data_IF_356930702789
#
_entry.id   IF_356930702789
#
_cell.length_a   1.000
_cell.length_b   1.000
_cell.length_c   1.000
_cell.angle_alpha   90.00
_cell.angle_beta   90.00
_cell.angle_gamma   90.00
#
_symmetry.space_group_name_H-M   'P 1'
#
loop_
_entity.id
_entity.type
_entity.pdbx_description
1 polymer ?
#
# COMPACT_ATOMS: atom_id res chain seq x y z
N UNK A 1 -45.95 -39.90 66.89
CA UNK A 1 -46.11 -41.53 66.11
C UNK A 1 -45.74 -41.64 64.78
N UNK A 2 -44.86 -42.43 64.53
CA UNK A 2 -44.86 -43.04 63.03
C UNK A 2 -43.92 -42.17 61.85
N UNK A 3 -43.03 -42.46 61.14
CA UNK A 3 -42.81 -42.39 60.37
C UNK A 3 -43.58 -42.77 59.11
N UNK A 4 -43.56 -42.05 57.69
CA UNK A 4 -43.05 -42.39 56.33
C UNK A 4 -42.08 -42.65 55.78
N UNK A 5 -42.34 -44.12 54.63
CA UNK A 5 -40.99 -44.57 54.48
C UNK A 5 -40.39 -43.92 53.52
N UNK A 6 -38.68 -44.85 53.31
CA UNK A 6 -37.98 -44.64 52.06
C UNK A 6 -38.19 -45.09 51.10
N UNK A 7 -37.96 -44.86 50.01
CA UNK A 7 -37.42 -45.29 48.94
C UNK A 7 -36.36 -45.38 48.01
N UNK A 8 -35.36 -45.77 47.85
CA UNK A 8 -34.69 -46.33 47.15
C UNK A 8 -33.83 -45.42 46.38
N UNK A 9 -32.59 -45.02 46.74
CA UNK A 9 -31.33 -44.43 45.87
C UNK A 9 -31.31 -45.80 44.59
N UNK A 10 -31.10 -45.88 43.11
CA UNK A 10 -30.29 -46.46 42.55
C UNK A 10 -29.42 -45.51 41.85
N UNK A 11 -28.00 -46.02 41.57
CA UNK A 11 -26.70 -45.43 41.58
C UNK A 11 -27.33 -44.60 39.78
N UNK A 12 -26.30 -43.30 40.23
CA UNK A 12 -25.91 -42.80 39.33
C UNK A 12 -24.48 -42.69 39.06
N UNK A 13 -23.14 -43.48 38.19
CA UNK A 13 -22.25 -43.75 38.54
C UNK A 13 -21.67 -41.98 38.65
N UNK A 14 -20.76 -41.43 38.83
CA UNK A 14 -19.55 -40.33 38.80
C UNK A 14 -19.26 -40.14 37.17
N UNK A 15 -19.70 -38.98 36.77
CA UNK A 15 -19.29 -38.42 35.74
C UNK A 15 -18.19 -37.47 35.90
N UNK A 16 -16.77 -37.45 35.58
CA UNK A 16 -15.90 -36.46 36.08
C UNK A 16 -16.59 -35.06 34.72
N UNK A 17 -16.95 -33.71 35.28
CA UNK A 17 -16.62 -32.80 34.93
C UNK A 17 -15.32 -32.32 33.64
N UNK A 18 -15.62 -32.71 32.29
CA UNK A 18 -14.27 -32.63 31.28
C UNK A 18 -13.97 -30.97 31.78
N UNK A 19 -12.59 -31.02 31.84
CA UNK A 19 -11.68 -29.99 31.81
C UNK A 19 -12.21 -29.60 30.48
N UNK A 20 -12.57 -28.23 30.05
CA UNK A 20 -12.88 -27.45 29.19
C UNK A 20 -11.30 -26.92 28.83
N UNK A 21 -11.09 -27.02 27.81
CA UNK A 21 -9.68 -26.49 26.94
C UNK A 21 -9.91 -25.06 26.62
N UNK A 22 -8.72 -24.39 27.08
CA UNK A 22 -8.84 -22.91 26.48
C UNK A 22 -9.25 -22.90 25.40
N UNK A 23 -9.48 -21.62 24.98
CA UNK A 23 -9.72 -21.27 23.70
C UNK A 23 -8.40 -20.95 22.69
N UNK A 24 -8.20 -21.68 21.72
CA UNK A 24 -6.97 -21.32 20.74
C UNK A 24 -6.68 -19.91 20.82
N UNK A 25 -5.06 -19.74 20.94
CA UNK A 25 -4.61 -18.78 21.01
C UNK A 25 -4.78 -17.61 19.41
N UNK A 26 -5.34 -16.82 19.56
CA UNK A 26 -5.74 -15.83 18.33
C UNK A 26 -4.02 -15.56 17.56
N UNK A 27 -3.99 -16.34 16.94
CA UNK A 27 -2.85 -16.19 15.95
C UNK A 27 -2.55 -14.63 15.70
N UNK A 28 -1.40 -13.78 15.71
CA UNK A 28 -1.11 -12.67 15.21
C UNK A 28 -1.67 -12.48 13.82
N UNK A 29 -2.20 -11.54 13.50
CA UNK A 29 -2.61 -10.66 12.03
C UNK A 29 -1.13 -11.04 11.55
N UNK A 30 -1.13 -12.09 10.18
CA UNK A 30 0.08 -12.15 9.36
C UNK A 30 -0.15 -10.74 8.53
N UNK A 31 1.04 -10.50 8.49
CA UNK A 31 1.38 -9.10 7.84
C UNK A 31 0.70 -9.42 6.38
N UNK A 32 -0.06 -7.83 5.81
CA UNK A 32 -0.87 -7.77 4.79
C UNK A 32 0.14 -7.81 3.54
N UNK A 33 0.50 -8.57 2.87
CA UNK A 33 1.47 -8.75 1.96
C UNK A 33 0.83 -7.52 0.77
N UNK A 34 2.18 -6.88 0.21
CA UNK A 34 2.21 -6.14 -0.44
C UNK A 34 1.21 -6.32 -2.04
N UNK A 35 0.42 -5.65 -2.53
CA UNK A 35 -0.68 -5.89 -3.29
C UNK A 35 0.72 -6.93 -4.79
N UNK A 36 0.54 -7.73 -4.65
CA UNK A 36 1.16 -8.83 -5.69
C UNK A 36 0.95 -8.05 -6.77
N UNK A 37 2.22 -7.44 -7.72
CA UNK A 37 2.69 -7.00 -9.35
C UNK A 37 1.55 -8.35 -9.58
N UNK A 38 0.81 -7.65 -10.90
CA UNK A 38 0.32 -8.56 -11.93
C UNK A 38 0.84 -9.71 -12.62
N UNK A 39 1.11 -10.97 -12.15
CA UNK A 39 1.90 -12.33 -12.70
C UNK A 39 0.41 -12.69 -13.81
N UNK A 40 0.67 -12.02 -14.88
CA UNK A 40 0.36 -12.97 -16.07
C UNK A 40 1.06 -13.94 -16.58
N UNK A 41 0.80 -15.05 -16.75
CA UNK A 41 1.16 -15.93 -17.26
C UNK A 41 0.96 -16.23 -18.41
N UNK A 42 1.70 -15.60 -19.80
CA UNK A 42 1.26 -15.79 -21.19
C UNK A 42 1.98 -17.22 -21.64
N UNK A 43 1.39 -17.75 -22.66
CA UNK A 43 1.83 -18.73 -23.16
C UNK A 43 3.25 -18.48 -24.24
N UNK A 44 4.59 -19.14 -23.96
CA UNK A 44 5.82 -18.75 -24.18
C UNK A 44 5.70 -19.00 -25.67
N UNK A 45 5.46 -18.71 -26.94
CA UNK A 45 5.79 -19.29 -28.10
C UNK A 45 7.13 -19.56 -28.42
N UNK A 46 7.35 -19.91 -28.93
CA UNK A 46 8.68 -21.29 -29.47
C UNK A 46 9.64 -19.83 -30.76
N UNK A 47 10.48 -19.02 -30.76
CA UNK A 47 11.40 -18.75 -31.48
C UNK A 47 12.30 -18.16 -30.21
N UNK A 48 13.67 -18.16 -31.22
CA UNK A 48 14.95 -17.41 -30.57
C UNK A 48 14.90 -16.36 -29.59
N UNK A 49 15.38 -16.88 -28.32
CA UNK A 49 15.55 -16.30 -26.95
C UNK A 49 16.09 -14.78 -27.43
N UNK A 50 15.61 -13.82 -27.04
CA UNK A 50 15.72 -12.28 -27.40
C UNK A 50 16.80 -11.94 -26.38
N UNK A 51 18.43 -11.92 -27.08
CA UNK A 51 19.39 -11.62 -25.95
C UNK A 51 18.79 -10.52 -24.80
N UNK A 52 17.94 -9.90 -24.78
CA UNK A 52 17.16 -8.87 -24.15
C UNK A 52 15.65 -8.72 -24.06
N UNK A 53 15.32 -8.18 -22.83
CA UNK A 53 13.73 -8.09 -22.75
C UNK A 53 13.37 -6.77 -22.69
N UNK A 54 12.10 -6.66 -22.72
CA UNK A 54 11.15 -4.97 -22.56
C UNK A 54 11.26 -4.52 -21.45
N UNK A 55 11.41 -3.39 -20.44
CA UNK A 55 11.41 -3.19 -19.11
C UNK A 55 10.62 -2.24 -19.33
N UNK A 56 9.21 -2.26 -18.34
CA UNK A 56 8.07 -0.76 -18.72
C UNK A 56 8.34 -0.41 -17.29
N UNK A 57 8.30 0.69 -17.76
CA UNK A 57 8.63 1.64 -16.43
C UNK A 57 6.93 2.49 -16.32
N UNK A 58 5.71 2.14 -17.13
CA UNK A 58 4.49 2.64 -16.85
C UNK A 58 3.36 2.61 -18.16
N UNK A 59 2.64 3.24 -18.45
CA UNK A 59 1.37 3.60 -19.32
C UNK A 59 1.10 4.37 -19.44
N UNK A 60 0.82 5.39 -20.56
CA UNK A 60 0.13 6.76 -20.23
C UNK A 60 -0.35 6.83 -21.65
N UNK A 61 -1.12 7.92 -22.08
CA UNK A 61 -2.09 8.45 -22.93
C UNK A 61 -1.49 9.11 -24.52
N UNK A 62 -1.15 8.18 -25.51
CA UNK A 62 -0.81 8.78 -26.21
C UNK A 62 -1.15 7.92 -27.92
N UNK A 63 -1.54 8.87 -29.11
CA UNK A 63 -1.24 8.30 -29.90
C UNK A 63 -0.18 8.28 -31.42
N UNK A 64 1.04 8.91 -30.67
CA UNK A 64 2.37 8.90 -31.53
C UNK A 64 3.28 8.39 -30.48
N UNK A 65 4.44 7.77 -31.24
CA UNK A 65 5.84 7.36 -30.43
C UNK A 65 6.79 8.47 -30.15
N UNK A 66 6.54 8.68 -28.54
CA UNK A 66 7.23 9.64 -27.84
C UNK A 66 9.02 8.70 -27.70
N UNK A 67 9.45 9.69 -27.25
CA UNK A 67 10.97 9.23 -27.17
C UNK A 67 11.72 10.42 -25.82
N UNK A 68 12.31 9.44 -25.11
CA UNK A 68 12.69 10.38 -23.32
C UNK A 68 14.37 10.00 -23.38
N UNK A 69 15.06 9.97 -24.55
CA UNK A 69 16.51 9.57 -24.56
C UNK A 69 16.69 8.62 -23.52
N UNK A 70 18.12 8.72 -23.97
CA UNK A 70 19.59 7.58 -22.92
C UNK A 70 19.01 7.40 -21.42
N UNK A 71 17.82 7.53 -20.94
CA UNK A 71 17.90 7.77 -19.44
C UNK A 71 17.09 6.50 -18.61
N UNK A 72 17.11 5.17 -19.32
CA UNK A 72 16.46 4.06 -18.90
C UNK A 72 17.71 3.42 -18.12
N UNK A 73 16.87 1.87 -17.72
CA UNK A 73 18.36 1.43 -17.15
C UNK A 73 19.72 0.44 -18.16
N UNK A 74 20.26 0.25 -17.15
CA UNK A 74 21.61 -0.26 -17.53
C UNK A 74 22.60 0.91 -17.93
N UNK A 75 24.08 0.15 -18.71
CA UNK A 75 24.78 0.81 -18.83
C UNK A 75 25.72 0.01 -20.14
N UNK A 76 25.70 1.27 -21.28
CA UNK A 76 25.28 2.70 -21.27
C UNK A 76 23.83 2.75 -20.82
N UNK A 77 23.41 3.62 -20.40
CA UNK A 77 21.79 4.02 -19.97
C UNK A 77 21.27 3.60 -21.49
N UNK A 78 19.76 2.96 -21.45
CA UNK A 78 18.98 2.42 -22.70
C UNK A 78 18.14 3.15 -22.85
N UNK A 79 18.11 3.56 -24.71
CA UNK A 79 17.05 4.50 -24.53
C UNK A 79 15.09 4.16 -24.60
N UNK A 80 14.62 5.51 -23.92
CA UNK A 80 13.68 4.76 -23.53
C UNK A 80 12.27 5.76 -24.57
N UNK A 81 11.44 4.77 -24.85
CA UNK A 81 10.32 5.41 -26.07
C UNK A 81 8.96 4.96 -25.56
N UNK A 82 8.27 4.94 -26.37
CA UNK A 82 6.72 4.16 -26.05
C UNK A 82 6.24 3.11 -27.14
N UNK A 83 5.97 2.33 -26.73
CA UNK A 83 5.18 1.03 -28.05
C UNK A 83 3.87 1.54 -27.77
N UNK A 84 3.35 1.92 -28.45
CA UNK A 84 2.01 2.59 -28.77
C UNK A 84 0.83 1.53 -29.58
N UNK A 85 -0.20 1.45 -29.36
CA UNK A 85 -1.35 0.72 -28.98
C UNK A 85 -2.68 1.38 -28.82
N UNK A 86 -3.69 1.66 -29.39
CA UNK A 86 -5.17 2.27 -29.95
C UNK A 86 -4.89 3.28 -28.70
N UNK A 87 -4.15 4.56 -28.96
CA UNK A 87 -4.12 6.16 -27.73
C UNK A 87 -3.52 5.38 -26.42
N UNK A 88 -2.91 4.32 -26.03
CA UNK A 88 -2.27 4.51 -25.08
C UNK A 88 -0.73 4.04 -25.71
N UNK A 89 0.24 4.62 -24.89
CA UNK A 89 1.61 4.21 -25.20
C UNK A 89 2.30 3.89 -23.23
N UNK A 90 2.90 2.32 -23.75
CA UNK A 90 3.88 1.68 -22.63
C UNK A 90 5.00 2.21 -22.70
N UNK A 91 5.74 2.67 -21.84
CA UNK A 91 6.95 3.55 -21.52
C UNK A 91 7.97 2.49 -21.78
N UNK A 92 8.84 2.15 -22.15
CA UNK A 92 9.91 1.32 -22.34
C UNK A 92 11.21 1.69 -22.77
N UNK A 93 12.01 0.54 -22.31
CA UNK A 93 13.78 0.40 -22.86
C UNK A 93 13.91 -0.91 -22.64
N UNK A 94 15.13 -1.45 -23.66
CA UNK A 94 16.10 -2.46 -23.68
C UNK A 94 16.19 -2.59 -22.35
N UNK A 95 15.94 -4.09 -21.28
CA UNK A 95 15.95 -4.51 -20.11
C UNK A 95 16.74 -6.45 -20.67
N UNK A 96 17.32 -6.36 -18.96
CA UNK A 96 17.29 -7.64 -18.89
C UNK A 96 16.23 -8.83 -19.08
N UNK A 97 16.31 -9.87 -19.64
CA UNK A 97 15.20 -11.38 -19.50
C UNK A 97 14.92 -11.50 -18.04
N UNK A 98 14.04 -11.06 -17.37
CA UNK A 98 13.69 -11.48 -16.23
C UNK A 98 13.68 -9.95 -15.01
N UNK A 99 13.20 -10.21 -14.14
CA UNK A 99 13.28 -9.43 -12.77
C UNK A 99 14.76 -8.51 -12.74
N UNK A 100 15.21 -7.36 -13.05
CA UNK A 100 16.25 -6.23 -13.24
C UNK A 100 17.00 -6.80 -11.29
N UNK A 101 18.45 -7.09 -10.67
CA UNK A 101 18.34 -6.66 -9.68
C UNK A 101 18.17 -5.72 -9.12
N UNK A 102 17.14 -4.87 -7.76
CA UNK A 102 16.78 -4.21 -6.99
C UNK A 102 17.77 -3.47 -6.53
N UNK A 103 18.89 -3.17 -7.02
CA UNK A 103 19.70 -2.38 -6.86
C UNK A 103 19.28 -0.38 -6.29
N UNK A 104 20.07 0.17 -5.19
CA UNK A 104 19.44 1.61 -5.89
C UNK A 104 19.63 1.84 -6.79
N UNK A 105 20.46 1.99 -7.65
CA UNK A 105 20.74 2.86 -8.90
C UNK A 105 19.99 2.09 -9.47
N UNK A 106 19.23 1.20 -9.81
CA UNK A 106 18.48 0.94 -11.10
C UNK A 106 17.15 0.84 -10.40
N UNK A 107 16.64 0.98 -8.96
CA UNK A 107 15.59 2.02 -8.25
C UNK A 107 15.43 3.65 -8.95
N UNK A 108 16.23 4.30 -8.42
CA UNK A 108 16.05 5.09 -8.77
C UNK A 108 16.24 5.94 -10.03
N UNK A 109 17.08 4.93 -10.96
CA UNK A 109 16.87 5.38 -12.38
C UNK A 109 15.67 5.07 -12.60
N UNK A 110 14.61 4.14 -12.33
CA UNK A 110 13.65 3.84 -12.91
C UNK A 110 12.78 5.34 -12.07
N UNK A 111 12.61 5.31 -11.02
CA UNK A 111 11.87 6.80 -10.85
C UNK A 111 11.87 7.80 -11.34
N UNK A 112 13.33 8.32 -11.57
CA UNK A 112 14.39 9.16 -12.30
C UNK A 112 13.23 9.11 -13.64
N UNK A 113 13.01 7.84 -14.52
CA UNK A 113 12.09 7.79 -15.94
C UNK A 113 10.71 8.21 -15.85
N UNK A 114 9.92 7.53 -14.70
CA UNK A 114 8.67 8.34 -14.85
C UNK A 114 8.97 9.28 -13.87
N UNK A 115 9.57 10.34 -13.24
CA UNK A 115 9.52 11.45 -12.96
C UNK A 115 9.43 12.20 -14.59
N UNK A 116 10.67 12.21 -15.36
CA UNK A 116 10.56 13.26 -16.42
C UNK A 116 9.34 12.91 -17.41
N UNK A 117 8.65 11.37 -17.42
CA UNK A 117 7.69 11.69 -18.08
C UNK A 117 6.05 12.20 -17.72
N UNK A 118 6.46 12.03 -16.17
CA UNK A 118 5.37 12.92 -15.15
C UNK A 118 4.82 14.24 -15.76
N UNK A 119 6.58 15.16 -16.22
CA UNK A 119 6.48 16.45 -16.00
C UNK A 119 5.89 17.03 -17.42
N UNK A 120 5.16 16.13 -18.53
CA UNK A 120 4.73 16.24 -19.27
C UNK A 120 3.27 15.68 -19.51
N UNK A 121 3.47 14.23 -18.71
CA UNK A 121 2.10 13.68 -19.42
C UNK A 121 1.84 12.62 -18.43
N UNK A 122 0.25 12.75 -17.77
CA UNK A 122 -0.50 11.34 -16.98
C UNK A 122 0.39 10.07 -17.10
N UNK A 123 0.65 9.85 -16.27
CA UNK A 123 1.61 8.47 -15.62
C UNK A 123 1.12 7.00 -15.48
N UNK A 124 0.56 5.96 -15.98
CA UNK A 124 -0.26 5.02 -14.65
C UNK A 124 1.51 4.38 -14.21
N UNK A 125 2.13 4.51 -13.31
CA UNK A 125 3.10 3.79 -12.92
C UNK A 125 3.29 2.44 -12.70
N UNK A 126 4.52 1.51 -13.02
CA UNK A 126 4.71 0.49 -12.58
C UNK A 126 5.11 0.18 -11.44
N UNK A 127 5.31 -1.16 -10.71
CA UNK A 127 6.13 -1.24 -9.74
C UNK A 127 7.03 -1.44 -10.67
N UNK A 128 8.54 -1.10 -9.47
CA UNK A 128 10.10 -1.49 -10.11
C UNK A 128 10.30 -3.55 -10.96
N UNK A 129 10.68 -3.69 -12.04
CA UNK A 129 10.96 -4.84 -12.05
C UNK A 129 10.24 -5.45 -12.87
N UNK A 130 8.37 -4.71 -13.58
CA UNK A 130 7.78 -5.27 -14.79
C UNK A 130 8.80 -5.65 -16.30
N UNK A 131 9.04 -6.65 -16.54
CA UNK A 131 9.67 -6.74 -17.93
C UNK A 131 8.92 -8.04 -18.44
N UNK A 132 9.27 -7.82 -19.81
CA UNK A 132 8.69 -8.93 -20.86
C UNK A 132 9.64 -8.75 -21.84
N UNK A 133 9.18 -10.64 -22.61
CA UNK A 133 10.46 -11.27 -23.39
C UNK A 133 10.45 -10.18 -24.61
N UNK A 134 9.15 -9.86 -25.21
CA UNK A 134 9.09 -9.33 -26.37
C UNK A 134 8.13 -7.77 -26.48
N UNK A 135 8.77 -6.86 -27.02
CA UNK A 135 7.37 -5.96 -27.41
C UNK A 135 6.03 -6.43 -27.61
N UNK A 136 6.09 -7.26 -28.69
CA UNK A 136 4.32 -8.15 -28.64
C UNK A 136 3.82 -8.04 -27.59
N UNK A 137 4.30 -9.12 -26.27
CA UNK A 137 3.86 -9.22 -25.60
C UNK A 137 3.41 -7.92 -24.15
N UNK A 138 4.37 -6.54 -24.81
CA UNK A 138 3.68 -5.74 -23.81
C UNK A 138 2.70 -4.91 -24.54
N UNK A 139 2.74 -5.13 -25.99
CA UNK A 139 1.49 -4.67 -26.97
C UNK A 139 0.13 -5.50 -26.56
N UNK A 140 0.35 -7.00 -26.08
CA UNK A 140 -0.44 -7.96 -25.80
C UNK A 140 -1.36 -7.71 -24.40
N UNK A 141 -0.25 -7.00 -23.57
CA UNK A 141 -0.83 -6.19 -21.85
C UNK A 141 -1.52 -5.16 -22.20
N UNK A 142 -1.29 -4.52 -22.99
CA UNK A 142 -1.85 -3.10 -23.99
C UNK A 142 -3.54 -3.16 -24.27
N UNK A 143 -3.53 -4.38 -24.93
CA UNK A 143 -4.46 -4.73 -25.35
C UNK A 143 -5.59 -5.27 -24.36
N UNK A 144 -4.97 -6.52 -23.67
CA UNK A 144 -6.04 -6.79 -22.46
C UNK A 144 -6.62 -6.43 -21.37
N UNK A 145 -5.82 -4.97 -21.44
CA UNK A 145 -5.75 -4.21 -20.46
C UNK A 145 -6.62 -2.74 -20.92
N UNK A 146 -6.75 -2.52 -21.99
CA UNK A 146 -7.03 -1.33 -22.44
C UNK A 146 -8.12 -0.38 -22.03
N UNK A 147 -8.99 -0.80 -21.34
CA UNK A 147 -10.13 -0.40 -20.45
C UNK A 147 -9.96 0.08 -19.32
N UNK A 148 -9.13 -0.98 -18.75
CA UNK A 148 -9.25 -0.54 -17.61
C UNK A 148 -7.63 0.34 -17.04
N UNK A 149 -6.79 0.25 -18.30
CA UNK A 149 -5.54 1.69 -18.19
C UNK A 149 -6.39 2.86 -18.46
N UNK A 150 -7.35 2.90 -19.47
CA UNK A 150 -8.16 4.05 -19.96
C UNK A 150 -8.80 4.43 -18.64
N UNK A 151 -9.53 4.02 -18.55
CA UNK A 151 -10.49 4.22 -17.42
C UNK A 151 -9.46 5.09 -15.86
N UNK A 152 -8.29 4.05 -15.53
CA UNK A 152 -7.47 4.52 -14.60
C UNK A 152 -6.73 5.97 -14.89
N UNK A 153 -6.44 5.96 -16.46
CA UNK A 153 -5.55 7.34 -16.79
C UNK A 153 -6.58 8.36 -16.64
N UNK A 154 -7.79 8.18 -17.38
CA UNK A 154 -8.68 9.24 -16.81
C UNK A 154 -8.83 9.70 -15.92
N UNK A 155 -9.12 9.15 -14.38
CA UNK A 155 -9.06 9.40 -13.05
C UNK A 155 -7.84 10.10 -12.58
N UNK A 156 -6.49 9.90 -13.08
CA UNK A 156 -5.34 10.45 -12.61
C UNK A 156 -5.26 11.34 -13.44
N UNK A 157 -5.39 11.94 -14.43
CA UNK A 157 -5.48 13.06 -15.55
C UNK A 157 -5.88 14.14 -14.52
N UNK A 158 -4.27 15.00 -14.83
CA UNK A 158 -4.25 16.46 -13.92
C UNK A 158 -3.55 16.56 -12.38
N UNK A 159 -3.49 14.95 -12.73
CA UNK A 159 -3.11 14.78 -10.55
C UNK A 159 -1.76 14.16 -10.37
N UNK A 160 -1.26 14.60 -9.40
CA UNK A 160 0.08 14.21 -8.48
C UNK A 160 -0.61 13.84 -7.36
N UNK A 161 0.60 12.41 -6.71
CA UNK A 161 0.24 12.26 -5.54
C UNK A 161 1.24 12.69 -4.83
N UNK A 162 1.01 12.97 -3.21
CA UNK A 162 1.89 13.98 -2.73
C UNK A 162 1.76 12.85 -1.36
N UNK A 163 2.70 12.95 -0.73
CA UNK A 163 3.11 11.83 0.85
C UNK A 163 2.54 12.88 2.01
N UNK A 164 2.34 12.40 3.34
CA UNK A 164 2.36 12.90 4.31
C UNK A 164 2.59 12.02 5.78
N UNK A 165 3.47 11.77 5.81
CA UNK A 165 4.01 11.31 7.01
C UNK A 165 3.94 12.34 8.31
N UNK A 166 2.81 11.35 9.25
CA UNK A 166 3.16 12.65 10.67
C UNK A 166 3.76 11.59 11.99
N UNK A 167 5.21 12.02 12.57
CA UNK A 167 5.57 11.49 13.64
C UNK A 167 5.21 12.37 14.42
N UNK A 168 5.20 11.60 15.93
CA UNK A 168 5.33 11.68 17.17
C UNK A 168 6.05 11.32 18.15
N UNK A 169 6.05 12.02 19.27
CA UNK A 169 6.84 11.89 20.59
C UNK A 169 6.04 10.62 21.65
N UNK A 170 5.94 9.30 21.32
CA UNK A 170 4.85 8.61 21.85
C UNK A 170 5.43 8.01 23.60
N UNK A 171 6.28 8.48 24.08
CA UNK A 171 6.49 8.13 25.69
C UNK A 171 6.36 9.69 25.94
N UNK A 172 6.09 10.41 25.53
CA UNK A 172 5.29 12.29 25.76
C UNK A 172 3.83 11.78 25.80
N UNK A 173 3.02 10.77 24.89
CA UNK A 173 1.91 11.10 24.67
C UNK A 173 1.70 9.93 25.85
N UNK A 174 2.20 8.91 25.92
CA UNK A 174 2.07 7.64 27.12
C UNK A 174 2.08 8.20 28.48
N UNK A 175 2.72 9.16 28.60
CA UNK A 175 2.68 10.13 29.94
C UNK A 175 1.39 10.72 30.16
N UNK A 176 0.65 11.56 28.74
CA UNK A 176 -0.61 12.17 28.94
C UNK A 176 -1.31 11.60 29.29
N UNK A 177 -1.42 10.08 28.31
CA UNK A 177 -2.68 8.98 28.46
C UNK A 177 -2.76 8.59 30.06
N UNK A 178 -1.69 8.09 31.05
CA UNK A 178 -1.33 8.02 32.10
C UNK A 178 -1.96 9.35 32.86
N UNK A 179 -1.89 10.29 32.95
CA UNK A 179 -2.35 11.48 33.37
C UNK A 179 -4.03 11.26 33.49
N UNK A 180 -4.40 11.24 32.44
CA UNK A 180 -5.47 11.24 31.51
C UNK A 180 -6.48 9.78 32.26
N UNK A 181 -6.10 8.63 32.48
CA UNK A 181 -6.87 7.31 32.97
C UNK A 181 -6.04 7.11 34.27
N UNK A 182 -6.76 7.20 35.41
CA UNK A 182 -5.95 6.70 36.65
C UNK A 182 -5.91 4.99 36.91
N UNK A 183 -6.81 4.58 36.11
CA UNK A 183 -6.42 3.27 36.28
C UNK A 183 -5.11 2.47 35.64
N UNK A 184 -4.36 3.55 33.79
CA UNK A 184 -3.58 3.18 33.35
C UNK A 184 -2.30 3.54 34.04
N UNK A 185 -2.10 4.80 34.70
CA UNK A 185 -1.44 5.45 35.43
C UNK A 185 -0.99 4.73 37.09
N UNK A 186 -1.83 4.07 37.53
CA UNK A 186 -1.48 2.84 38.33
C UNK A 186 -1.32 1.56 38.24
N UNK A 187 -1.21 1.26 36.87
CA UNK A 187 -0.72 -0.04 36.51
C UNK A 187 0.59 0.33 36.10
N UNK A 188 0.91 1.45 35.12
CA UNK A 188 2.40 2.11 35.35
C UNK A 188 3.39 1.93 36.29
N UNK A 189 3.08 2.14 37.65
CA UNK A 189 3.40 1.74 38.81
C UNK A 189 4.17 0.34 39.45
N UNK A 190 3.53 -0.52 38.59
CA UNK A 190 3.51 -2.27 38.44
C UNK A 190 5.07 -2.46 37.73
N UNK A 191 5.79 -3.47 38.62
CA UNK A 191 6.88 -3.28 38.39
C UNK A 191 7.29 -4.63 37.34
N UNK A 192 7.95 -4.02 36.72
CA UNK A 192 8.54 -5.04 35.24
C UNK A 192 8.27 -6.56 35.57
N UNK A 193 7.56 -7.03 34.29
CA UNK A 193 7.43 -8.51 34.46
C UNK A 193 5.69 -9.39 35.24
N UNK A 194 5.60 -8.33 35.66
CA UNK A 194 4.26 -8.76 36.63
C UNK A 194 3.18 -8.57 36.18
N UNK A 195 2.03 -9.48 35.99
CA UNK A 195 0.87 -9.30 35.44
C UNK A 195 0.08 -8.26 35.13
N UNK A 196 0.31 -7.01 36.33
CA UNK A 196 -0.07 -5.72 36.02
C UNK A 196 0.69 -5.23 35.25
N UNK A 197 1.92 -5.43 35.08
CA UNK A 197 2.74 -4.44 33.90
C UNK A 197 2.64 -4.81 32.69
N UNK A 198 1.95 -6.14 32.30
CA UNK A 198 1.95 -6.68 31.24
C UNK A 198 0.44 -6.32 30.65
N UNK A 199 -0.48 -5.97 31.72
CA UNK A 199 -1.74 -5.22 31.54
C UNK A 199 -1.71 -3.45 31.08
N UNK A 200 -1.12 -3.28 31.71
CA UNK A 200 -0.20 -1.92 31.67
C UNK A 200 -0.01 -1.93 30.04
N UNK A 201 0.94 -2.16 29.51
CA UNK A 201 1.56 -2.59 28.25
C UNK A 201 0.39 -2.61 27.33
N UNK A 202 -0.44 -3.69 27.23
CA UNK A 202 -1.99 -3.92 26.49
C UNK A 202 -2.46 -2.77 26.25
N UNK A 203 -2.51 -2.20 27.81
CA UNK A 203 -3.68 -1.22 27.72
C UNK A 203 -2.71 0.03 26.94
N UNK A 204 -1.80 0.44 27.24
CA UNK A 204 -1.01 1.70 26.48
C UNK A 204 -1.12 1.08 25.32
N UNK A 205 -0.57 0.49 24.60
CA UNK A 205 -0.79 -0.08 23.32
C UNK A 205 -1.80 0.59 22.62
N UNK A 206 -3.14 -0.31 23.06
CA UNK A 206 -4.28 0.09 22.80
C UNK A 206 -4.80 1.64 22.32
N UNK A 207 -4.30 1.98 23.67
CA UNK A 207 -4.61 3.49 23.79
C UNK A 207 -3.66 4.39 23.02
N UNK A 208 -3.21 4.35 22.76
CA UNK A 208 -1.45 4.66 21.58
C UNK A 208 -2.35 4.96 20.29
N UNK A 209 -2.55 3.54 20.04
CA UNK A 209 -3.32 3.55 18.61
C UNK A 209 -5.01 4.39 18.62
N UNK A 210 -5.24 3.91 19.21
CA UNK A 210 -6.95 4.81 19.22
C UNK A 210 -6.86 6.43 19.45
N UNK A 211 -5.51 6.64 19.89
CA UNK A 211 -5.14 8.37 19.81
C UNK A 211 -4.41 8.81 18.27
N UNK A 212 -3.31 7.59 17.84
CA UNK A 212 -3.13 7.83 16.55
C UNK A 212 -4.26 7.92 15.62
N UNK A 213 -5.07 6.81 15.78
CA UNK A 213 -5.97 6.33 14.67
C UNK A 213 -7.01 8.08 14.84
N UNK A 214 -7.59 8.56 15.90
CA UNK A 214 -8.03 9.96 16.18
C UNK A 214 -7.68 11.09 15.44
N UNK A 215 -6.24 11.46 15.85
CA UNK A 215 -5.13 12.16 15.07
C UNK A 215 -5.31 12.56 13.55
N UNK A 216 -5.14 10.82 13.66
CA UNK A 216 -4.53 10.77 11.94
C UNK A 216 -6.03 10.85 11.02
N UNK A 217 -7.38 10.81 11.12
CA UNK A 217 -8.31 10.86 11.05
C UNK A 217 -8.71 12.12 10.85
N UNK A 218 -8.25 13.07 11.58
CA UNK A 218 -8.67 14.21 12.18
C UNK A 218 -7.80 15.21 10.90
N UNK A 219 -6.71 14.90 11.00
CA UNK A 219 -5.37 15.73 9.73
C UNK A 219 -5.69 15.21 8.45
N UNK A 220 -6.59 14.09 7.91
CA UNK A 220 -6.75 13.34 6.93
C UNK A 220 -8.00 14.38 6.64
N UNK A 221 -8.92 14.30 7.17
CA UNK A 221 -10.37 14.93 7.17
C UNK A 221 -10.52 16.78 6.68
N UNK A 222 -8.82 16.96 7.67
CA UNK A 222 -8.91 18.77 7.27
C UNK A 222 -8.22 19.07 5.99
N UNK A 223 -7.42 17.73 5.19
CA UNK A 223 -6.99 18.17 3.85
C UNK A 223 -7.80 17.48 2.83
N UNK A 224 -9.10 16.59 2.87
CA UNK A 224 -9.80 16.34 1.90
C UNK A 224 -10.22 17.78 1.29
N UNK A 225 -10.79 18.56 1.74
CA UNK A 225 -11.33 19.74 0.75
C UNK A 225 -10.15 20.24 -0.35
N UNK A 226 -8.75 19.64 0.32
CA UNK A 226 -7.62 20.13 -1.13
C UNK A 226 -7.19 18.71 -1.64
N UNK A 227 -7.78 18.28 -1.75
CA UNK A 227 -7.24 16.70 -2.37
C UNK A 227 -8.80 15.75 -3.22
N UNK A 228 -8.78 15.74 -4.16
CA UNK A 228 -9.10 14.50 -4.77
C UNK A 228 -9.67 13.45 -4.29
N UNK A 229 -8.59 12.51 -3.50
CA UNK A 229 -8.39 11.21 -2.65
C UNK A 229 -7.55 11.24 -1.82
N UNK A 230 -7.72 10.52 -0.49
CA UNK A 230 -6.86 10.41 -0.19
C UNK A 230 -6.96 8.74 0.25
N UNK A 231 -5.82 8.04 0.75
CA UNK A 231 -5.38 6.99 1.42
C UNK A 231 -4.68 6.81 2.58
N UNK A 232 -4.39 6.25 3.71
CA UNK A 232 -4.21 6.21 4.81
C UNK A 232 -3.18 4.49 4.58
N UNK A 233 -2.43 4.73 4.74
CA UNK A 233 -1.07 3.63 4.46
C UNK A 233 -0.66 2.80 5.87
N UNK A 234 -0.80 2.20 6.14
CA UNK A 234 0.29 1.12 7.58
C UNK A 234 1.20 2.43 7.91
N UNK A 235 1.28 2.96 9.61
CA UNK A 235 2.53 3.61 9.41
C UNK A 235 3.95 2.31 9.76
N UNK A 236 4.81 3.21 9.34
CA UNK A 236 6.44 1.93 9.20
C UNK A 236 6.84 2.36 10.85
N UNK A 237 7.05 1.69 11.79
CA UNK A 237 7.76 2.18 13.10
C UNK A 237 6.79 2.41 14.13
N UNK A 238 7.50 2.33 15.30
CA UNK A 238 6.30 3.07 16.00
C UNK A 238 6.05 4.59 16.76
N UNK A 239 7.35 5.20 16.02
CA UNK A 239 7.21 6.90 16.09
C UNK A 239 6.33 7.25 15.09
N UNK A 240 6.31 6.74 13.94
CA UNK A 240 4.84 7.12 12.74
C UNK A 240 3.75 7.11 13.32
N UNK A 241 2.89 7.74 13.45
CA UNK A 241 1.01 8.32 14.08
C UNK A 241 -0.06 7.83 12.72
N UNK A 242 1.09 8.80 11.44
CA UNK A 242 0.09 8.68 10.53
C UNK A 242 0.89 8.55 8.79
N UNK A 243 1.09 8.10 7.72
CA UNK A 243 1.64 7.62 7.24
C UNK A 243 0.29 7.67 5.99
N UNK A 244 -0.04 8.79 5.30
CA UNK A 244 -1.05 9.01 4.01
C UNK A 244 -0.78 9.87 3.12
N UNK A 245 -1.52 9.44 1.58
CA UNK A 245 -1.24 9.93 0.82
C UNK A 245 -2.37 10.43 -0.05
N UNK A 246 -2.14 11.66 -0.77
CA UNK A 246 -3.20 12.21 -1.09
C UNK A 246 -2.54 12.49 -2.95
N UNK A 247 -4.13 12.06 -3.61
CA UNK A 247 -4.36 12.80 -5.29
C UNK A 247 -4.96 13.94 -5.20
N UNK A 248 -3.77 14.75 -5.73
CA UNK A 248 -3.85 16.52 -5.58
C UNK A 248 -3.93 16.53 -6.84
N UNK A 249 -4.92 17.46 -7.59
CA UNK A 249 -4.71 18.36 -9.26
C UNK A 249 -3.65 18.97 -9.17
N UNK A 250 -2.74 19.41 -9.91
CA UNK A 250 -1.76 19.69 -10.25
C UNK A 250 -1.49 21.55 -9.96
N UNK A 251 -2.89 21.85 -10.31
CA UNK A 251 -2.93 23.67 -10.20
C UNK A 251 -3.26 23.79 -8.82
N UNK A 252 -3.78 22.38 -7.85
CA UNK A 252 -3.98 22.49 -6.31
C UNK A 252 -2.93 22.27 -5.53
N UNK A 253 -2.00 21.76 -5.78
CA UNK A 253 -0.46 21.81 -5.31
C UNK A 253 0.01 22.57 -3.60
N UNK A 254 0.17 23.96 -4.62
CA UNK A 254 0.29 24.95 -3.15
C UNK A 254 -0.73 25.25 -2.29
N UNK A 255 -2.00 25.30 -2.79
CA UNK A 255 -2.99 25.43 -1.72
C UNK A 255 -2.91 23.91 -0.95
N UNK A 256 -2.61 22.75 -1.33
CA UNK A 256 -2.24 21.49 -0.60
C UNK A 256 -1.16 21.95 0.34
N UNK A 257 -0.10 22.47 0.31
CA UNK A 257 1.42 22.85 1.20
C UNK A 257 0.45 23.82 1.89
N UNK A 258 0.37 24.84 1.46
CA UNK A 258 -0.16 25.69 2.41
C UNK A 258 -0.75 25.08 3.69
N UNK A 259 -1.94 24.54 3.17
CA UNK A 259 -2.76 23.82 4.28
C UNK A 259 -2.31 22.76 5.12
N UNK A 260 -1.26 21.98 4.43
CA UNK A 260 -0.05 21.25 5.53
C UNK A 260 0.37 21.64 6.43
N UNK A 261 1.54 23.32 5.97
CA UNK A 261 1.55 23.92 6.64
C UNK A 261 1.01 24.78 7.91
N UNK A 262 -0.38 25.05 7.38
CA UNK A 262 -1.32 25.84 8.76
C UNK A 262 -1.02 24.64 10.08
N UNK A 263 -1.83 23.39 9.31
CA UNK A 263 -2.13 22.22 9.98
C UNK A 263 -0.83 22.02 11.27
N UNK A 264 0.56 21.88 10.23
CA UNK A 264 1.94 21.50 11.50
C UNK A 264 1.83 22.97 12.55
N UNK A 265 1.75 24.09 12.20
CA UNK A 265 1.87 25.18 13.35
C UNK A 265 0.92 24.86 13.92
N UNK A 266 -0.76 24.36 13.99
CA UNK A 266 -1.52 24.13 15.12
C UNK A 266 -0.50 22.70 16.18
N UNK A 267 0.45 22.25 15.51
CA UNK A 267 0.54 20.93 16.31
C UNK A 267 1.90 20.59 16.66
N UNK A 268 2.30 21.68 17.31
CA UNK A 268 3.50 21.75 17.58
C UNK A 268 4.44 20.54 18.10
N UNK A 269 3.52 19.29 18.71
CA UNK A 269 3.94 18.31 19.12
C UNK A 269 4.72 16.90 17.96
N UNK A 270 4.19 17.64 16.80
CA UNK A 270 4.05 16.28 15.75
C UNK A 270 5.26 16.46 14.70
N UNK A 271 5.92 15.87 14.38
CA UNK A 271 7.07 16.62 12.93
C UNK A 271 6.27 16.05 11.96
N UNK A 272 5.70 17.01 11.16
CA UNK A 272 5.47 16.38 9.54
C UNK A 272 6.54 16.16 8.18
N UNK A 273 6.68 15.19 7.55
CA UNK A 273 7.08 15.22 6.83
C UNK A 273 6.19 15.13 5.23
N UNK A 274 7.00 15.53 4.72
CA UNK A 274 5.71 16.23 3.09
C UNK A 274 7.10 15.73 2.11
N UNK A 275 6.63 14.72 0.98
CA UNK A 275 6.92 14.25 0.04
C UNK A 275 6.16 14.17 -1.50
N UNK A 276 6.69 14.43 -2.48
CA UNK A 276 6.20 14.61 -3.78
C UNK A 276 7.04 16.05 -4.69
N UNK A 277 5.69 15.69 -5.81
CA UNK A 277 4.91 15.83 -6.08
C UNK A 277 5.65 14.22 -6.71
N UNK A 278 4.53 12.60 -6.72
CA UNK A 278 5.39 11.44 -7.13
C UNK A 278 4.42 11.01 -7.98
N UNK A 279 4.48 10.33 -9.14
CA UNK A 279 3.16 9.15 -9.75
C UNK A 279 2.44 8.95 -8.77
N UNK A 280 1.06 8.56 -9.42
CA UNK A 280 0.15 8.01 -8.68
C UNK A 280 -0.20 6.34 -8.16
N UNK A 281 1.12 5.96 -7.86
CA UNK A 281 1.13 4.34 -7.28
C UNK A 281 0.28 4.01 -6.47
N UNK A 282 -0.65 4.97 -5.40
CA UNK A 282 -1.39 4.53 -4.64
C UNK A 282 -2.74 4.20 -5.00
N UNK A 283 -3.10 5.64 -6.28
CA UNK A 283 -4.36 5.29 -6.78
C UNK A 283 -4.33 4.73 -7.93
N UNK A 284 -3.39 4.30 -8.42
CA UNK A 284 -3.23 3.38 -9.86
C UNK A 284 -4.09 2.17 -9.95
N UNK A 285 -4.61 1.52 -8.92
CA UNK A 285 -4.64 0.18 -8.82
C UNK A 285 -5.64 -0.29 -10.16
N UNK A 286 -5.19 -1.08 -10.91
CA UNK A 286 -5.62 -2.01 -11.91
C UNK A 286 -6.71 -3.31 -11.31
N UNK A 287 -7.39 -3.43 -11.10
CA UNK A 287 -8.06 -4.55 -10.91
C UNK A 287 -8.58 -5.38 -12.04
N UNK A 288 -7.59 -6.02 -12.94
CA UNK A 288 -7.40 -6.90 -14.31
C UNK A 288 -8.18 -8.26 -13.58
N UNK A 289 -10.00 -8.46 -14.31
CA UNK A 289 -10.31 -9.35 -14.53
C UNK A 289 -10.40 -10.35 -15.72
N UNK A 290 -9.00 -11.18 -15.71
CA UNK A 290 -8.81 -11.68 -16.96
C UNK A 290 -9.58 -12.65 -16.49
N UNK A 291 -11.09 -12.49 -17.75
CA UNK A 291 -11.63 -13.62 -18.06
C UNK A 291 -11.02 -14.34 -19.25
N UNK A 292 -10.48 -15.86 -18.80
CA UNK A 292 -10.25 -16.77 -19.79
C UNK A 292 -11.74 -16.98 -20.58
N UNK A 293 -11.54 -16.21 -21.71
CA UNK A 293 -11.96 -16.93 -22.73
C UNK A 293 -12.27 -18.44 -23.18
N UNK A 294 -12.65 -19.47 -22.70
CA UNK A 294 -12.46 -20.74 -23.47
C UNK A 294 -12.28 -20.74 -24.61
N UNK A 295 -12.02 -21.13 -25.65
CA UNK A 295 -12.19 -21.73 -27.05
C UNK A 295 -12.88 -22.26 -27.40
N UNK A 296 -13.84 -21.83 -28.42
CA UNK A 296 -14.97 -22.58 -28.71
C UNK A 296 -14.71 -24.03 -29.00
N UNK A 297 -15.61 -25.19 -28.05
CA UNK A 297 -15.70 -26.65 -28.51
C UNK A 297 -16.29 -26.64 -30.06
N UNK A 298 -15.27 -27.25 -30.93
CA UNK A 298 -15.67 -27.61 -32.00
C UNK A 298 -16.30 -28.88 -31.79
N UNK A 299 -18.07 -28.91 -32.42
CA UNK A 299 -19.05 -29.62 -32.66
C UNK A 299 -19.45 -29.63 -34.03
#
# INVERSE_FOLDING_TARGET
MARPPVRKGSSRTAKRPAKRQPPPAVEPPRPVAEPEPLRAALPASEGLIPAHGVYVYGVLRTEEALRFGPIGLGVPPAEVSTLVYRGLGAVVSKGPLGVPDPTRDNVLTHHRVQEAVLREHTLLPTAFGLTFPSPEDVTALLRAAHDAFSGVLTRLEGHVELGLKVLWDQDRVARELELADAELGRLALQPPGSPGHLEYARKLEGALQERARREGEALVDALRPVAAAARVVSPVGERMMLNAVFLVAREREAAFDARVKSLAANHAMLTFQFTGPWAPYHFADIRLRLTREEPPKNR
#
